data_IF_574721799341
#
_entry.id   IF_574721799341
#
_cell.length_a   1.000
_cell.length_b   1.000
_cell.length_c   1.000
_cell.angle_alpha   90.00
_cell.angle_beta   90.00
_cell.angle_gamma   90.00
#
_symmetry.space_group_name_H-M   'P 1'
#
loop_
_entity.id
_entity.type
_entity.pdbx_description
1 polymer ?
#
# COMPACT_ATOMS: atom_id res chain seq x y z
N UNK A 1 -17.09 14.15 -14.99
CA UNK A 1 -15.59 13.44 -14.58
C UNK A 1 -15.70 12.82 -13.73
N UNK A 2 -16.87 12.74 -12.42
CA UNK A 2 -16.64 12.25 -11.24
C UNK A 2 -17.71 10.95 -11.62
N UNK A 3 -18.30 10.60 -12.67
CA UNK A 3 -18.78 9.24 -12.56
C UNK A 3 -18.12 8.16 -13.27
N UNK A 4 -17.00 8.67 -14.07
CA UNK A 4 -16.19 7.81 -14.84
C UNK A 4 -15.13 6.48 -14.39
N UNK A 5 -14.59 8.01 -13.16
CA UNK A 5 -13.69 6.96 -12.54
C UNK A 5 -13.88 6.09 -11.05
N UNK A 6 -14.69 6.06 -10.62
CA UNK A 6 -15.74 5.25 -9.95
C UNK A 6 -16.49 4.11 -10.38
N UNK A 7 -16.91 4.07 -11.44
CA UNK A 7 -17.14 2.85 -12.56
C UNK A 7 -15.86 2.18 -12.87
N UNK A 8 -14.71 3.17 -13.12
CA UNK A 8 -13.77 2.11 -13.65
C UNK A 8 -13.06 1.16 -12.19
N UNK A 9 -13.22 2.20 -11.36
CA UNK A 9 -12.65 1.82 -10.01
C UNK A 9 -13.89 0.47 -9.62
N UNK A 10 -14.68 0.48 -9.46
CA UNK A 10 -15.63 -0.46 -9.29
C UNK A 10 -15.42 -2.22 -10.42
N UNK A 11 -15.13 -1.87 -11.39
CA UNK A 11 -14.87 -3.09 -12.60
C UNK A 11 -13.59 -3.27 -12.03
N UNK A 12 -12.71 -2.50 -11.73
CA UNK A 12 -10.90 -2.84 -10.78
C UNK A 12 -11.35 -3.88 -9.80
N UNK A 13 -12.07 -3.61 -8.84
CA UNK A 13 -12.22 -4.25 -8.07
C UNK A 13 -12.80 -5.64 -8.03
N UNK A 14 -13.60 -5.81 -8.57
CA UNK A 14 -15.03 -6.89 -9.24
C UNK A 14 -13.20 -7.80 -10.33
N UNK A 15 -12.95 -7.50 -10.85
CA UNK A 15 -11.40 -7.96 -11.63
C UNK A 15 -10.60 -8.64 -10.54
N UNK A 16 -10.47 -8.06 -9.47
CA UNK A 16 -9.62 -8.38 -8.21
C UNK A 16 -10.16 -9.40 -7.52
N UNK A 17 -11.27 -9.17 -7.36
CA UNK A 17 -12.07 -10.25 -7.07
C UNK A 17 -11.86 -11.70 -7.56
N UNK A 18 -12.33 -11.48 -8.88
CA UNK A 18 -12.37 -12.78 -9.68
C UNK A 18 -11.31 -13.45 -9.88
N UNK A 19 -9.89 -12.97 -9.67
CA UNK A 19 -8.68 -13.18 -9.83
C UNK A 19 -8.18 -14.31 -8.64
N UNK A 20 -8.67 -13.62 -7.54
CA UNK A 20 -8.10 -13.83 -5.71
C UNK A 20 -9.23 -15.35 -5.79
N UNK A 21 -9.97 -15.68 -6.35
CA UNK A 21 -10.78 -16.65 -6.39
C UNK A 21 -10.39 -18.10 -7.24
N UNK A 22 -9.05 -17.41 -7.94
CA UNK A 22 -8.42 -18.46 -8.91
C UNK A 22 -6.79 -18.74 -7.95
N UNK A 23 -6.62 -17.63 -6.73
CA UNK A 23 -5.22 -18.06 -6.00
C UNK A 23 -5.88 -19.55 -5.25
N UNK A 24 -5.08 -20.37 -5.05
CA UNK A 24 -5.22 -21.31 -3.95
C UNK A 24 -5.39 -20.76 -2.78
N UNK A 25 -6.22 -20.98 -1.73
CA UNK A 25 -6.48 -20.69 -0.35
C UNK A 25 -5.39 -20.80 0.66
N UNK A 26 -4.44 -21.56 0.33
CA UNK A 26 -3.24 -22.10 1.23
C UNK A 26 -2.36 -20.98 1.12
N UNK A 27 -2.41 -20.22 0.03
CA UNK A 27 -1.27 -18.75 -0.20
C UNK A 27 -1.89 -17.26 0.30
N UNK A 28 -2.94 -17.60 0.79
CA UNK A 28 -3.75 -16.23 0.81
C UNK A 28 -4.25 -16.19 2.69
N UNK A 29 -3.44 -15.63 3.24
CA UNK A 29 -4.03 -15.06 4.59
C UNK A 29 -3.65 -16.70 5.93
N UNK A 30 -2.59 -17.30 5.37
CA UNK A 30 -1.91 -18.56 5.73
C UNK A 30 -0.55 -17.72 6.17
N UNK A 31 -0.07 -18.96 7.04
CA UNK A 31 1.73 -19.08 7.42
C UNK A 31 2.70 -18.69 6.20
N UNK A 32 2.13 -19.38 4.81
CA UNK A 32 3.05 -18.73 3.58
C UNK A 32 3.00 -16.91 3.23
N UNK A 33 1.72 -16.29 3.65
CA UNK A 33 1.70 -15.14 2.93
C UNK A 33 2.33 -14.41 4.28
N UNK A 34 1.96 -14.93 5.57
CA UNK A 34 2.92 -14.04 7.11
C UNK A 34 4.60 -14.26 6.71
N UNK A 35 4.76 -15.47 5.97
CA UNK A 35 6.52 -15.54 5.62
C UNK A 35 6.92 -14.70 4.55
N UNK A 36 5.95 -14.24 3.26
CA UNK A 36 6.23 -13.16 2.51
C UNK A 36 6.12 -12.08 2.83
N UNK A 37 5.03 -11.90 4.46
CA UNK A 37 5.58 -10.28 5.06
C UNK A 37 6.09 -10.10 5.77
N UNK A 38 6.80 -11.16 6.47
CA UNK A 38 7.94 -10.89 7.22
C UNK A 38 9.47 -10.83 6.17
N UNK A 39 9.49 -11.93 5.35
CA UNK A 39 10.21 -11.59 4.28
C UNK A 39 10.16 -9.87 3.75
N UNK A 40 9.13 -9.28 3.46
CA UNK A 40 9.21 -7.88 2.52
C UNK A 40 9.24 -6.50 3.99
N UNK A 41 9.08 -6.93 4.72
CA UNK A 41 9.19 -6.49 6.56
C UNK A 41 10.50 -6.45 6.54
N UNK A 42 11.07 -7.43 6.26
CA UNK A 42 13.21 -7.40 6.52
C UNK A 42 13.64 -6.67 5.30
N UNK A 43 12.98 -6.49 4.61
CA UNK A 43 13.51 -5.79 2.86
C UNK A 43 13.26 -3.92 3.40
N UNK A 44 11.88 -3.96 4.25
CA UNK A 44 11.61 -2.92 4.15
C UNK A 44 12.14 -2.04 4.88
N UNK A 45 13.36 -2.85 6.09
CA UNK A 45 13.53 -2.53 7.35
C UNK A 45 15.28 -2.00 7.10
N UNK A 46 15.93 -2.81 6.18
CA UNK A 46 17.42 -3.00 5.58
C UNK A 46 17.51 -1.52 4.62
N UNK A 47 16.46 -1.62 4.01
CA UNK A 47 16.23 -0.44 2.63
C UNK A 47 16.10 0.88 3.60
N UNK A 48 15.15 0.92 4.63
CA UNK A 48 14.75 2.47 5.17
C UNK A 48 16.03 2.49 6.49
N UNK A 49 16.65 1.38 6.87
CA UNK A 49 17.50 2.35 8.04
C UNK A 49 18.79 2.77 7.22
N UNK A 50 18.93 2.09 5.94
CA UNK A 50 20.14 2.96 4.86
C UNK A 50 20.02 3.99 4.88
N UNK A 51 18.50 4.75 4.45
CA UNK A 51 18.61 6.16 3.82
C UNK A 51 17.47 6.61 4.52
N UNK A 52 16.83 6.48 5.34
CA UNK A 52 15.81 7.06 6.07
C UNK A 52 16.86 8.36 7.43
N UNK A 53 16.10 9.47 7.68
CA UNK A 53 16.86 10.52 8.65
C UNK A 53 16.03 10.31 9.63
N UNK A 54 16.43 10.54 10.68
CA UNK A 54 15.66 10.25 11.99
C UNK A 54 15.64 9.10 12.90
N UNK A 55 14.81 9.27 13.71
CA UNK A 55 14.39 7.64 14.66
C UNK A 55 13.13 7.08 13.80
N UNK A 56 13.29 5.47 14.05
CA UNK A 56 11.98 5.00 13.22
C UNK A 56 11.00 5.04 14.42
N UNK A 57 9.78 5.31 13.51
CA UNK A 57 8.68 5.01 14.48
C UNK A 57 7.57 4.37 14.29
N UNK A 58 6.69 3.46 15.27
CA UNK A 58 5.74 3.17 14.73
C UNK A 58 4.42 3.48 15.00
N UNK A 59 3.57 3.90 14.06
CA UNK A 59 2.77 4.59 14.16
C UNK A 59 1.65 3.70 12.89
N UNK A 60 0.19 3.81 13.54
CA UNK A 60 -0.84 3.16 12.98
C UNK A 60 -0.51 1.58 12.73
N UNK A 61 0.44 0.86 13.24
CA UNK A 61 1.05 -0.63 13.40
C UNK A 61 1.86 -0.57 12.32
N UNK A 62 2.81 0.45 11.77
CA UNK A 62 3.89 0.59 10.56
C UNK A 62 5.09 0.95 11.15
N UNK A 63 5.95 0.61 10.74
CA UNK A 63 7.61 1.28 10.79
C UNK A 63 7.39 1.71 9.82
N UNK A 64 7.54 3.63 10.35
CA UNK A 64 7.56 4.20 9.77
C UNK A 64 9.11 5.06 9.41
N UNK A 65 9.73 4.67 8.08
CA UNK A 65 10.97 5.55 8.21
C UNK A 65 10.58 6.75 7.25
N UNK A 66 11.61 7.95 7.86
CA UNK A 66 11.23 9.18 7.28
C UNK A 66 12.19 9.85 6.68
N UNK A 67 12.13 10.76 5.81
CA UNK A 67 12.95 11.84 5.66
C UNK A 67 14.01 11.04 4.39
N UNK A 68 13.61 9.97 3.64
CA UNK A 68 14.32 9.54 2.78
C UNK A 68 14.48 9.97 1.47
N UNK A 69 15.78 10.00 0.61
CA UNK A 69 15.34 10.62 -0.77
C UNK A 69 14.69 10.36 -1.55
N UNK A 70 14.06 11.07 -2.63
CA UNK A 70 12.96 10.74 -3.43
C UNK A 70 13.33 9.42 -4.54
N UNK A 71 14.43 9.37 -4.65
CA UNK A 71 14.89 8.30 -5.68
C UNK A 71 14.89 6.57 -4.87
N UNK A 72 14.27 6.68 -3.39
CA UNK A 72 14.63 5.37 -2.78
C UNK A 72 13.29 5.20 -2.59
N UNK A 73 11.97 5.28 -2.95
CA UNK A 73 10.77 5.38 -2.97
C UNK A 73 9.91 6.00 -4.34
N UNK A 74 8.92 4.99 -4.19
CA UNK A 74 7.52 5.89 -4.94
C UNK A 74 7.05 7.13 -4.99
N UNK A 75 5.94 7.55 -5.50
CA UNK A 75 5.45 9.02 -5.17
C UNK A 75 4.80 8.66 -3.61
N UNK A 76 5.06 9.56 -3.23
CA UNK A 76 4.87 10.41 -1.69
C UNK A 76 5.34 8.98 -0.74
N UNK A 77 5.53 7.64 -0.92
CA UNK A 77 6.08 6.80 -0.26
C UNK A 77 5.61 5.65 -0.73
N UNK A 78 6.28 4.37 0.00
CA UNK A 78 5.46 2.71 0.04
C UNK A 78 6.12 1.90 0.92
N UNK A 79 4.57 1.19 1.09
CA UNK A 79 4.79 0.48 2.36
C UNK A 79 5.28 -1.10 1.22
N UNK A 80 6.54 -1.39 2.28
CA UNK A 80 6.72 -2.95 2.19
C UNK A 80 6.75 -3.79 3.04
N UNK A 81 5.84 -5.19 3.13
CA UNK A 81 5.98 -5.21 4.01
C UNK A 81 4.93 -5.00 5.84
N UNK A 82 5.81 -4.70 6.86
CA UNK A 82 5.10 -3.87 7.97
C UNK A 82 5.97 -2.19 7.66
N UNK A 83 6.51 -2.15 6.72
CA UNK A 83 7.34 -0.92 6.77
C UNK A 83 7.00 0.31 5.73
N UNK A 84 6.47 1.50 6.28
CA UNK A 84 5.83 2.67 5.16
C UNK A 84 7.66 3.52 5.24
N UNK A 85 7.81 3.23 4.19
CA UNK A 85 9.16 4.27 3.46
C UNK A 85 8.64 5.40 2.27
N UNK A 86 8.93 6.86 3.25
CA UNK A 86 8.70 7.97 2.57
C UNK A 86 9.70 9.20 2.92
N UNK A 87 9.47 10.04 2.19
CA UNK A 87 10.47 11.19 2.02
C UNK A 87 10.08 12.47 3.37
N UNK A 88 8.84 11.78 3.69
CA UNK A 88 8.09 13.09 4.35
C UNK A 88 8.39 12.65 5.95
N UNK A 89 8.97 14.21 6.14
CA UNK A 89 9.47 14.05 7.52
C UNK A 89 7.69 14.04 9.30
N UNK A 90 7.06 14.35 8.42
CA UNK A 90 5.75 13.98 9.53
C UNK A 90 4.62 13.43 8.83
N UNK A 91 4.34 11.67 8.69
CA UNK A 91 3.37 11.93 7.51
C UNK A 91 1.94 12.10 8.07
N UNK A 92 0.72 12.90 7.09
CA UNK A 92 -0.24 12.58 7.59
C UNK A 92 -1.28 11.24 8.19
N UNK A 93 -1.74 11.45 9.24
CA UNK A 93 -2.52 10.00 9.96
C UNK A 93 -3.58 9.12 8.60
N UNK A 94 -4.25 10.55 7.33
CA UNK A 94 -4.85 9.82 6.06
C UNK A 94 -3.42 9.16 5.56
N UNK A 95 -2.16 9.24 5.25
CA UNK A 95 -1.94 8.79 4.37
C UNK A 95 -1.70 7.27 5.56
N UNK A 96 -1.09 7.67 6.48
CA UNK A 96 -1.05 5.98 7.25
C UNK A 96 -2.06 4.81 7.10
N UNK A 97 -3.66 5.62 7.53
CA UNK A 97 -3.96 5.22 7.32
C UNK A 97 -4.43 4.10 5.88
N UNK A 98 -4.01 4.62 5.02
CA UNK A 98 -3.76 4.56 3.63
C UNK A 98 -2.67 3.15 3.14
N UNK A 99 -1.86 3.59 3.89
CA UNK A 99 -0.53 2.47 3.88
C UNK A 99 -0.67 1.74 4.91
N UNK A 100 -1.56 1.55 5.97
CA UNK A 100 -2.08 0.40 6.88
C UNK A 100 -2.92 -0.92 6.09
N UNK A 101 -3.47 0.22 5.07
CA UNK A 101 -4.59 -0.96 3.91
C UNK A 101 -3.12 -2.02 3.39
N UNK A 102 -2.03 -1.26 2.97
CA UNK A 102 -1.11 -2.10 1.81
C UNK A 102 -0.58 -3.01 2.98
N UNK A 103 -0.43 -2.68 4.14
CA UNK A 103 0.71 -3.64 5.22
C UNK A 103 -0.73 -5.09 5.00
N UNK A 104 -2.03 -5.04 5.56
CA UNK A 104 -3.05 -5.89 5.71
C UNK A 104 -2.76 -6.75 4.16
N UNK A 105 -2.95 -5.90 3.28
CA UNK A 105 -2.40 -6.76 1.62
C UNK A 105 -1.17 -7.17 1.77
N UNK A 106 -0.40 -7.14 2.44
CA UNK A 106 0.99 -8.03 2.45
C UNK A 106 0.96 -9.28 3.60
N UNK A 107 -0.14 -9.10 4.56
CA UNK A 107 -0.39 -10.26 5.25
C UNK A 107 -1.22 -11.21 4.89
N UNK A 108 -1.69 -10.77 3.73
CA UNK A 108 -2.83 -11.71 3.08
C UNK A 108 -2.35 -12.39 1.40
N UNK A 109 -1.52 -11.53 1.04
CA UNK A 109 -0.86 -12.25 -0.02
C UNK A 109 0.37 -12.60 0.21
N UNK A 110 1.02 -11.99 0.67
CA UNK A 110 2.71 -12.31 1.10
C UNK A 110 3.92 -12.01 0.00
N UNK A 111 3.89 -12.63 -0.22
CA UNK A 111 5.21 -12.77 -1.38
C UNK A 111 4.61 -12.97 -2.78
N UNK A 112 3.22 -13.03 -3.03
CA UNK A 112 2.29 -12.34 -4.00
C UNK A 112 2.31 -11.33 -4.26
N UNK A 113 2.44 -10.37 -3.80
CA UNK A 113 1.98 -8.70 -3.23
C UNK A 113 2.73 -8.15 -4.20
N UNK A 114 3.41 -8.21 -4.30
CA UNK A 114 4.60 -7.11 -5.61
C UNK A 114 4.45 -7.54 -6.44
N UNK A 115 4.12 -8.89 -7.12
CA UNK A 115 3.70 -9.26 -8.73
C UNK A 115 1.75 -8.56 -8.74
N UNK A 116 1.33 -9.16 -7.57
CA UNK A 116 0.05 -8.43 -8.33
C UNK A 116 -0.43 -7.12 -8.23
N UNK A 117 0.49 -6.27 -7.30
CA UNK A 117 0.34 -4.72 -7.21
C UNK A 117 0.93 -4.39 -8.48
N UNK A 118 2.00 -4.86 -9.60
CA UNK A 118 2.88 -4.84 -10.66
C UNK A 118 1.81 -5.05 -11.70
N UNK A 119 0.91 -5.97 -11.46
CA UNK A 119 -0.10 -6.54 -12.74
C UNK A 119 -1.15 -5.74 -12.79
N UNK A 120 -1.31 -5.33 -11.73
CA UNK A 120 -2.69 -4.13 -11.52
C UNK A 120 -2.44 -3.02 -12.56
N UNK A 121 -1.41 -2.43 -12.63
CA UNK A 121 -0.79 -1.47 -13.43
C UNK A 121 -0.44 -0.34 -12.55
N UNK A 122 0.18 0.78 -12.94
CA UNK A 122 0.85 1.94 -12.33
C UNK A 122 -0.49 3.20 -11.96
N UNK A 123 -1.70 2.97 -12.95
CA UNK A 123 -2.68 4.28 -12.40
C UNK A 123 -3.29 3.74 -11.21
N UNK A 124 -2.88 4.49 -10.26
CA UNK A 124 -3.24 4.15 -9.26
C UNK A 124 -5.56 4.34 -8.98
N UNK A 125 -5.67 5.19 -9.80
CA UNK A 125 -7.45 4.85 -9.79
C UNK A 125 -8.11 3.88 -10.11
N UNK A 126 -7.43 2.78 -11.46
CA UNK A 126 -7.19 1.82 -11.76
C UNK A 126 -6.82 0.55 -10.72
N UNK A 127 -5.91 0.93 -10.20
CA UNK A 127 -5.20 -0.47 -9.21
C UNK A 127 -5.70 -0.68 -8.19
N UNK A 128 -6.47 -1.81 -8.11
CA UNK A 128 -7.86 -2.41 -7.13
C UNK A 128 -6.75 -2.15 -5.34
N UNK A 129 -5.50 -2.53 -5.51
CA UNK A 129 -4.89 -2.17 -4.23
C UNK A 129 -4.79 -0.77 -3.32
N UNK A 130 -4.90 0.37 -4.79
CA UNK A 130 -4.76 1.71 -4.33
C UNK A 130 -6.19 2.11 -4.13
N UNK A 131 -7.18 1.37 -4.74
CA UNK A 131 -8.51 1.62 -4.63
C UNK A 131 -8.94 1.31 -3.30
N UNK A 132 -8.94 -0.09 -2.90
CA UNK A 132 -8.82 -0.53 -1.56
C UNK A 132 -8.18 0.12 -0.52
N UNK A 133 -7.48 0.59 -0.84
CA UNK A 133 -6.48 1.54 -0.03
C UNK A 133 -6.94 2.88 0.92
N UNK A 134 -7.68 3.63 -0.34
CA UNK A 134 -8.57 4.79 -0.27
C UNK A 134 -7.78 5.57 -1.40
N UNK A 135 -8.70 6.17 -1.88
CA UNK A 135 -7.96 7.18 -3.15
C UNK A 135 -7.89 8.70 -2.52
N UNK A 136 -8.45 9.18 -1.66
CA UNK A 136 -8.44 10.15 -1.23
C UNK A 136 -7.71 10.24 -0.10
N UNK A 137 -7.00 9.12 1.16
CA UNK A 137 -6.22 9.23 2.00
C UNK A 137 -4.57 8.78 1.09
N UNK A 138 -4.80 8.76 -0.21
CA UNK A 138 -3.78 8.41 -0.52
C UNK A 138 -3.44 9.55 -1.64
N UNK A 139 -3.74 11.07 -1.75
CA UNK A 139 -3.90 11.69 -2.47
C UNK A 139 -4.03 11.75 -3.55
N UNK A 140 -4.57 10.82 -4.01
CA UNK A 140 -4.88 10.49 -5.73
C UNK A 140 -6.07 11.05 -6.08
N UNK A 141 -7.09 12.19 -5.53
CA UNK A 141 -7.52 12.26 -6.06
C UNK A 141 -8.57 13.59 -4.80
N UNK A 142 -9.04 14.24 -4.96
CA UNK A 142 -9.40 15.42 -3.95
C UNK A 142 -10.25 15.13 -3.31
N UNK A 143 -10.32 15.34 -1.93
CA UNK A 143 -11.75 15.44 -1.36
C UNK A 143 -12.92 16.29 -1.48
N UNK A 144 -14.05 15.62 -1.66
CA UNK A 144 -15.23 17.04 -1.58
C UNK A 144 -15.45 17.57 -0.24
N UNK A 145 -15.26 18.56 -0.28
CA UNK A 145 -15.92 19.88 1.00
C UNK A 145 -16.84 18.95 1.20
N UNK A 146 -17.47 18.44 2.66
CA UNK A 146 -18.06 18.46 3.38
C UNK A 146 -19.31 19.17 3.16
N UNK A 147 -20.31 19.14 2.52
CA UNK A 147 -21.66 20.35 2.67
C UNK A 147 -21.81 19.73 3.73
N UNK A 148 -21.97 21.35 4.17
CA UNK A 148 -22.23 21.83 5.82
C UNK A 148 -23.93 22.51 5.37
#
# INVERSE_FOLDING_TARGET
MSADWQSAAEAALARGRRFDRRIPSFLLRSPISRLGYAWGTAIGWTWGSLWSKGPVERRNGLWVFRGMPAWTYGRGGVCVGGCFLTGDRDPDDRVLRHEAVHKAQWLRYGFLMPLLYLAAGRDPLRNRFEIEAGLEDGNYVRRRPAHG
#
